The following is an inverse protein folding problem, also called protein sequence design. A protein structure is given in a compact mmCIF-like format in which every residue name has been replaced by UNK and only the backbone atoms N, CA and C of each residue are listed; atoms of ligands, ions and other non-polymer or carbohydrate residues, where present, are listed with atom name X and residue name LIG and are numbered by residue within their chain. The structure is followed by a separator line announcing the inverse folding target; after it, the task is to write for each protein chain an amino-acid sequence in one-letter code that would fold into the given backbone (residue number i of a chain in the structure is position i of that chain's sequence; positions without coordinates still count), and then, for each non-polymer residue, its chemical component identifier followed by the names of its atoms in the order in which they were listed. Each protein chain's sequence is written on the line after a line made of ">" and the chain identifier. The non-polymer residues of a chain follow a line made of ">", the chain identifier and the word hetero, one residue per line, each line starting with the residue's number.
data_IF_042796847285
#
_entry.id   IF_042796847285
#
_cell.length_a   1.000
_cell.length_b   1.000
_cell.length_c   1.000
_cell.angle_alpha   90.00
_cell.angle_beta   90.00
_cell.angle_gamma   90.00
#
_symmetry.space_group_name_H-M   'P 1'
#
loop_
_entity.id
_entity.type
_entity.pdbx_description
1 polymer ?
#
# COMPACT_ATOMS: atom_id res chain seq x y z
N UNK A 1 6.33 -40.02 -17.78
CA UNK A 1 6.29 -38.15 -17.46
C UNK A 1 7.10 -37.77 -16.37
N UNK A 2 8.45 -36.94 -16.05
CA UNK A 2 8.84 -35.90 -14.98
C UNK A 2 7.79 -35.01 -14.99
N UNK A 3 7.04 -35.15 -13.80
CA UNK A 3 6.22 -33.91 -13.24
C UNK A 3 7.04 -32.82 -12.90
N UNK A 4 6.78 -31.96 -13.41
CA UNK A 4 7.28 -30.05 -12.77
C UNK A 4 6.93 -30.11 -11.63
N UNK A 5 7.83 -29.95 -10.67
CA UNK A 5 7.16 -28.92 -9.39
C UNK A 5 6.05 -28.06 -9.60
N UNK A 6 5.35 -28.06 -9.45
CA UNK A 6 4.37 -26.46 -9.60
C UNK A 6 3.88 -26.00 -8.37
N UNK A 7 4.38 -25.05 -7.94
CA UNK A 7 4.31 -24.30 -7.28
C UNK A 7 2.76 -22.92 -7.31
N UNK A 8 2.22 -22.40 -6.26
CA UNK A 8 1.18 -21.38 -6.38
C UNK A 8 1.31 -20.82 -5.00
N UNK A 9 1.82 -19.40 -5.25
CA UNK A 9 1.91 -18.64 -3.80
C UNK A 9 0.53 -17.47 -4.25
N UNK A 10 -0.13 -17.25 -3.90
CA UNK A 10 -1.20 -16.56 -3.27
C UNK A 10 -0.57 -15.02 -3.16
N UNK A 11 -1.12 -14.23 -3.59
CA UNK A 11 -1.43 -12.77 -3.78
C UNK A 11 -1.37 -12.28 -2.07
N UNK A 12 -0.29 -11.48 -1.72
CA UNK A 12 -0.53 -11.02 -0.15
C UNK A 12 -1.65 -9.80 0.07
N UNK A 13 -2.21 -9.48 -1.32
CA UNK A 13 -3.82 -8.74 -1.20
C UNK A 13 -4.95 -9.74 -1.09
N UNK A 14 -4.64 -10.90 -0.80
CA UNK A 14 -5.79 -11.78 -0.33
C UNK A 14 -5.82 -12.07 1.26
N UNK A 15 -6.04 -11.43 1.92
CA UNK A 15 -6.03 -11.27 3.39
C UNK A 15 -6.92 -11.99 3.95
N UNK A 16 -8.42 -12.64 3.21
CA UNK A 16 -9.42 -13.10 3.76
C UNK A 16 -9.43 -14.76 3.07
N UNK A 17 -8.56 -15.26 2.14
CA UNK A 17 -8.79 -16.29 1.59
C UNK A 17 -8.20 -16.53 -0.38
N UNK A 18 -7.94 -17.32 -0.97
CA UNK A 18 -7.99 -17.65 -2.05
C UNK A 18 -8.70 -16.64 -2.98
N UNK A 19 -7.98 -16.07 -4.48
CA UNK A 19 -8.18 -16.02 -5.48
C UNK A 19 -8.95 -16.63 -6.24
N UNK A 20 -10.22 -15.97 -7.25
CA UNK A 20 -10.66 -17.35 -7.62
C UNK A 20 -9.84 -18.21 -8.66
N UNK A 21 -8.67 -17.59 -9.30
CA UNK A 21 -8.01 -18.47 -9.64
C UNK A 21 -7.21 -19.21 -9.22
N UNK A 22 -6.80 -19.15 -7.32
CA UNK A 22 -6.37 -19.76 -6.56
C UNK A 22 -7.63 -21.47 -5.75
N UNK A 23 -8.39 -20.74 -5.74
CA UNK A 23 -9.95 -21.85 -5.86
C UNK A 23 -9.81 -22.94 -7.23
N UNK A 24 -9.69 -21.92 -8.30
CA UNK A 24 -9.47 -22.90 -9.73
C UNK A 24 -8.48 -23.76 -9.85
N UNK A 25 -7.32 -23.41 -9.23
CA UNK A 25 -6.28 -24.28 -9.09
C UNK A 25 -6.05 -25.10 -8.49
N UNK A 26 -6.94 -24.71 -7.00
CA UNK A 26 -6.83 -25.94 -5.94
C UNK A 26 -7.53 -27.24 -6.05
N UNK A 27 -7.96 -27.07 -7.25
CA UNK A 27 -8.44 -28.69 -7.46
C UNK A 27 -7.54 -29.57 -8.61
N UNK A 28 -6.76 -28.40 -9.27
CA UNK A 28 -5.35 -29.31 -9.77
C UNK A 28 -4.65 -30.54 -9.12
N UNK A 29 -4.41 -31.60 -9.29
CA UNK A 29 -3.58 -32.10 -8.82
C UNK A 29 -1.93 -31.90 -9.06
N UNK A 30 -1.47 -31.84 -7.76
CA UNK A 30 0.10 -32.11 -7.81
C UNK A 30 0.87 -30.80 -7.70
N UNK A 31 -0.07 -29.77 -7.71
CA UNK A 31 0.01 -28.36 -7.44
C UNK A 31 0.23 -27.78 -5.75
N UNK A 32 1.52 -27.23 -5.77
CA UNK A 32 1.55 -27.03 -3.80
C UNK A 32 1.26 -25.44 -3.94
N UNK A 33 0.48 -25.30 -2.67
CA UNK A 33 -0.14 -23.76 -2.43
C UNK A 33 0.16 -23.02 -1.02
N UNK A 34 0.63 -22.43 -1.12
CA UNK A 34 1.33 -21.47 -0.12
C UNK A 34 0.29 -19.75 -0.12
N UNK A 35 0.24 -19.19 0.56
CA UNK A 35 -0.78 -18.38 0.96
C UNK A 35 0.72 -17.23 1.97
N UNK A 36 0.13 -15.95 2.21
CA UNK A 36 1.40 -15.17 3.15
C UNK A 36 0.38 -14.68 4.04
N UNK A 37 -0.34 -15.17 4.68
CA UNK A 37 -1.45 -15.11 5.78
C UNK A 37 -1.61 -15.72 6.64
N UNK A 38 -1.58 -16.38 7.84
CA UNK A 38 -1.56 -17.14 8.88
C UNK A 38 -3.02 -17.34 9.05
N UNK A 39 -3.84 -16.71 9.17
CA UNK A 39 -5.33 -16.70 9.82
C UNK A 39 -6.34 -17.40 8.64
N UNK A 40 -5.95 -17.81 7.38
CA UNK A 40 -6.51 -18.95 6.93
C UNK A 40 -5.82 -19.87 6.09
N UNK A 41 -4.12 -20.16 6.94
CA UNK A 41 -3.53 -21.05 6.90
C UNK A 41 -4.41 -22.46 6.77
N UNK A 42 -4.10 -23.32 6.15
CA UNK A 42 -4.57 -24.96 6.44
C UNK A 42 -3.70 -26.00 5.86
N UNK A 43 -4.25 -27.07 5.80
CA UNK A 43 -3.36 -28.66 5.07
C UNK A 43 -3.20 -28.29 3.76
N UNK A 44 -4.02 -27.73 3.06
CA UNK A 44 -3.94 -27.30 1.21
C UNK A 44 -2.95 -26.13 1.08
N UNK A 45 -3.25 -24.97 1.78
CA UNK A 45 -2.57 -23.47 1.85
C UNK A 45 -1.69 -23.35 2.98
N UNK A 46 -0.40 -23.04 3.16
CA UNK A 46 0.63 -23.51 3.61
C UNK A 46 1.07 -21.83 4.24
N UNK A 47 1.18 -21.45 5.08
CA UNK A 47 1.59 -20.18 5.70
C UNK A 47 3.36 -20.40 5.16
N UNK A 48 3.61 -19.56 4.22
CA UNK A 48 5.30 -18.99 4.27
C UNK A 48 5.62 -18.11 4.48
N UNK A 49 5.57 -17.16 5.61
CA UNK A 49 5.26 -15.88 5.86
C UNK A 49 4.85 -14.63 4.85
N UNK A 50 5.03 -13.43 4.90
CA UNK A 50 4.80 -12.28 3.85
C UNK A 50 5.62 -11.57 3.51
N UNK A 51 5.46 -10.83 2.32
CA UNK A 51 6.22 -9.49 1.93
C UNK A 51 5.98 -8.51 2.59
N UNK A 52 5.76 -8.58 3.55
CA UNK A 52 5.36 -8.09 4.93
C UNK A 52 6.08 -8.08 6.07
N UNK A 53 6.30 -8.97 6.56
CA UNK A 53 7.30 -9.55 7.34
C UNK A 53 8.47 -8.78 7.82
N UNK A 54 9.23 -8.46 6.87
CA UNK A 54 10.74 -8.17 7.07
C UNK A 54 11.13 -6.04 7.05
N UNK A 55 9.54 -5.86 7.67
CA UNK A 55 9.37 -4.63 8.10
C UNK A 55 9.04 -4.28 9.58
N UNK A 56 9.40 -3.54 9.72
CA UNK A 56 9.54 -2.70 11.45
C UNK A 56 9.12 -1.15 11.26
N UNK A 57 8.29 -0.86 11.90
CA UNK A 57 8.44 0.43 12.31
C UNK A 57 8.68 1.04 13.55
N UNK A 58 10.36 2.35 13.40
CA UNK A 58 10.28 2.56 14.62
C UNK A 58 10.20 4.45 14.78
N UNK A 59 10.04 4.22 15.67
CA UNK A 59 9.43 6.26 15.99
C UNK A 59 10.77 6.97 15.68
N UNK A 60 11.15 8.21 15.20
CA UNK A 60 12.04 8.86 14.89
C UNK A 60 12.36 9.95 16.24
N UNK A 61 13.45 10.07 16.43
CA UNK A 61 13.98 10.64 17.81
C UNK A 61 13.72 12.35 17.46
N UNK A 62 13.92 12.93 16.33
CA UNK A 62 13.18 14.02 15.94
C UNK A 62 11.81 13.98 15.40
N UNK A 63 10.96 13.93 15.65
CA UNK A 63 9.31 14.13 14.94
C UNK A 63 9.56 15.63 14.02
N UNK A 64 8.64 15.47 13.17
CA UNK A 64 8.84 17.02 11.91
C UNK A 64 7.50 17.62 12.38
N UNK A 65 7.57 18.88 12.93
CA UNK A 65 6.44 19.61 13.51
C UNK A 65 5.47 20.25 12.02
N UNK A 66 6.41 20.07 10.69
CA UNK A 66 5.65 20.41 9.92
C UNK A 66 6.03 19.45 8.46
N UNK A 67 5.07 19.33 7.64
CA UNK A 67 5.46 18.36 6.34
C UNK A 67 6.24 19.78 5.61
N UNK A 68 7.12 18.97 5.21
CA UNK A 68 7.39 20.30 3.97
C UNK A 68 7.84 19.38 2.44
N UNK A 69 7.61 18.02 2.29
CA UNK A 69 7.83 17.11 0.77
C UNK A 69 6.97 16.00 1.88
N UNK A 70 6.26 15.95 0.45
CA UNK A 70 5.07 15.40 0.38
C UNK A 70 4.94 13.91 -1.12
N UNK A 71 4.69 12.98 -0.71
CA UNK A 71 4.38 12.12 -1.90
C UNK A 71 2.98 11.73 -2.06
N UNK A 72 1.84 12.43 -3.05
CA UNK A 72 0.29 11.81 -2.87
C UNK A 72 0.43 10.94 -4.26
N UNK A 73 0.44 9.79 -4.39
CA UNK A 73 -0.40 8.46 -5.18
C UNK A 73 -1.26 7.75 -5.53
N UNK A 74 -2.10 8.19 -5.79
CA UNK A 74 -3.32 6.65 -6.23
C UNK A 74 -2.70 5.65 -7.27
N UNK A 75 -1.39 5.79 -7.53
CA UNK A 75 -1.34 4.39 -8.50
C UNK A 75 -1.90 4.90 -10.19
N UNK A 76 -1.92 3.85 -11.05
CA UNK A 76 -1.99 3.88 -12.43
C UNK A 76 -3.12 3.72 -13.17
N UNK A 77 -4.37 2.92 -12.01
CA UNK A 77 -5.54 2.41 -12.60
C UNK A 77 -6.65 3.60 -13.67
N UNK A 78 -6.68 3.13 -14.41
CA UNK A 78 -7.48 4.32 -15.49
C UNK A 78 -9.15 4.55 -15.44
N UNK A 79 -9.74 3.33 -14.82
CA UNK A 79 -11.20 3.69 -14.78
C UNK A 79 -11.93 3.85 -13.56
N UNK A 80 -11.15 4.74 -12.34
CA UNK A 80 -11.65 5.22 -11.02
C UNK A 80 -10.73 6.47 -10.36
N UNK A 81 -12.25 7.77 -10.51
CA UNK A 81 -11.47 8.92 -9.81
C UNK A 81 -11.08 8.82 -8.27
N UNK A 82 -10.37 9.35 -7.97
CA UNK A 82 -10.26 9.88 -6.58
C UNK A 82 -10.61 10.75 -6.09
N UNK A 83 -11.35 12.22 -6.49
CA UNK A 83 -10.79 13.34 -6.45
C UNK A 83 -10.98 13.94 -5.01
N UNK A 84 -11.84 13.86 -4.32
CA UNK A 84 -12.09 13.91 -2.66
C UNK A 84 -10.79 13.48 -2.19
N UNK A 85 -10.20 12.83 -2.35
CA UNK A 85 -8.44 12.50 -1.90
C UNK A 85 -8.17 13.38 -2.28
N UNK A 86 -7.78 13.86 -3.56
CA UNK A 86 -7.01 15.29 -4.06
C UNK A 86 -7.25 16.94 -3.57
N UNK A 87 -8.61 16.91 -3.47
CA UNK A 87 -9.68 18.34 -3.02
C UNK A 87 -8.80 18.34 -1.44
N UNK A 88 -8.78 17.12 -0.36
CA UNK A 88 -8.42 17.54 1.00
C UNK A 88 -7.36 17.53 0.91
N UNK A 89 -6.41 16.76 0.21
CA UNK A 89 -4.87 16.72 0.46
C UNK A 89 -4.37 18.08 -0.21
N UNK A 90 -4.66 18.65 -1.57
CA UNK A 90 -4.54 19.83 -1.53
C UNK A 90 -4.50 21.19 -0.44
N UNK A 91 -5.51 20.89 0.30
CA UNK A 91 -5.60 21.93 1.46
C UNK A 91 -4.57 21.49 2.52
N UNK A 92 -4.57 20.18 2.76
CA UNK A 92 -3.36 19.83 4.08
C UNK A 92 -2.38 20.17 3.32
N UNK A 93 -1.93 20.08 1.74
CA UNK A 93 -0.10 20.36 2.18
C UNK A 93 -0.39 21.66 1.01
N UNK A 94 -1.01 22.91 1.29
CA UNK A 94 -0.77 23.91 0.84
C UNK A 94 0.73 24.72 0.93
N UNK A 95 1.04 24.43 2.58
CA UNK A 95 2.36 25.01 2.97
C UNK A 95 3.23 24.22 2.95
N UNK A 96 2.88 23.21 2.08
CA UNK A 96 4.86 22.26 1.64
C UNK A 96 5.75 23.01 0.95
N UNK A 97 6.71 22.73 0.88
CA UNK A 97 7.50 22.90 -0.13
C UNK A 97 7.74 22.13 -1.24
N UNK A 98 7.07 20.80 -1.18
CA UNK A 98 7.42 20.16 -2.67
C UNK A 98 5.84 19.05 -2.31
N UNK A 99 5.27 19.07 -3.29
CA UNK A 99 4.36 17.62 -2.96
C UNK A 99 4.62 16.97 -4.85
N UNK A 100 4.88 15.47 -4.58
CA UNK A 100 4.47 15.39 -6.05
C UNK A 100 3.47 14.38 -6.24
N UNK A 101 2.72 14.35 -7.11
CA UNK A 101 1.05 14.73 -6.98
C UNK A 101 1.04 13.19 -8.40
N UNK A 102 0.41 11.98 -7.98
CA UNK A 102 0.45 11.16 -9.35
C UNK A 102 -1.17 10.64 -9.00
N UNK A 103 -1.46 11.28 -9.93
CA UNK A 103 -2.84 11.91 -10.04
C UNK A 103 -3.88 10.37 -10.90
N UNK A 104 -3.09 9.43 -11.67
CA UNK A 104 -3.98 8.25 -12.50
C UNK A 104 -4.76 9.03 -13.30
N UNK A 105 -5.80 8.69 -13.74
CA UNK A 105 -7.19 9.18 -14.20
C UNK A 105 -8.20 10.32 -13.64
N UNK A 106 -7.39 10.81 -12.23
CA UNK A 106 -8.12 11.75 -11.81
C UNK A 106 -8.43 13.24 -12.51
N UNK A 107 -9.06 13.61 -12.86
CA UNK A 107 -9.24 15.06 -13.28
C UNK A 107 -8.78 16.10 -12.06
N UNK A 108 -8.33 16.62 -12.08
CA UNK A 108 -7.43 18.14 -10.91
C UNK A 108 -7.20 19.26 -11.60
N UNK A 109 -7.43 19.29 -12.83
CA UNK A 109 -7.25 20.52 -13.78
C UNK A 109 -7.35 21.79 -12.79
N UNK A 110 -8.83 21.30 -12.21
CA UNK A 110 -9.23 23.08 -11.50
C UNK A 110 -8.49 23.30 -9.68
N UNK A 111 -7.69 22.11 -9.32
CA UNK A 111 -7.30 22.23 -8.27
C UNK A 111 -5.82 22.93 -8.45
N UNK A 112 -5.34 23.72 -7.65
CA UNK A 112 -4.25 24.57 -7.29
C UNK A 112 -2.88 23.52 -7.25
N UNK A 113 -2.80 22.16 -8.14
CA UNK A 113 -1.65 21.12 -7.97
C UNK A 113 -1.07 21.00 -9.21
N UNK A 114 0.13 20.69 -9.07
CA UNK A 114 0.87 19.95 -10.22
C UNK A 114 1.08 18.56 -10.57
N UNK A 115 -0.56 18.22 -10.89
CA UNK A 115 -0.77 16.31 -11.09
C UNK A 115 0.07 16.24 -12.23
N UNK A 116 0.66 14.58 -11.87
CA UNK A 116 0.72 13.77 -13.08
C UNK A 116 0.38 12.96 -13.27
N UNK A 117 -0.44 12.62 -14.21
CA UNK A 117 -1.13 11.26 -14.59
C UNK A 117 -0.24 9.55 -13.88
N UNK A 118 0.56 9.69 -14.69
CA UNK A 118 2.07 9.09 -14.12
C UNK A 118 2.97 9.58 -13.97
N UNK A 119 4.00 8.68 -13.22
CA UNK A 119 5.39 8.99 -12.79
C UNK A 119 6.46 7.84 -13.04
N UNK A 120 6.93 7.91 -13.33
CA UNK A 120 8.70 6.89 -13.81
C UNK A 120 8.80 6.12 -12.39
N UNK A 121 8.75 4.92 -12.56
CA UNK A 121 8.97 4.25 -10.94
C UNK A 121 10.22 4.72 -10.09
N UNK A 122 11.19 4.94 -11.35
CA UNK A 122 12.42 5.31 -10.45
C UNK A 122 12.55 7.26 -9.60
N UNK A 123 11.23 7.57 -10.23
CA UNK A 123 11.06 9.05 -9.53
C UNK A 123 10.41 9.12 -8.52
N UNK A 124 9.45 7.99 -8.46
CA UNK A 124 8.30 7.84 -7.46
C UNK A 124 9.13 7.26 -6.30
N UNK A 125 10.46 6.41 -6.43
CA UNK A 125 10.39 5.70 -5.13
C UNK A 125 11.80 6.81 -4.94
N UNK A 126 12.47 7.85 -5.70
CA UNK A 126 13.25 8.73 -5.02
C UNK A 126 12.31 9.86 -4.25
N UNK A 127 11.23 10.20 -4.64
CA UNK A 127 10.33 11.20 -4.28
C UNK A 127 10.00 10.06 -2.78
N UNK A 128 9.59 9.66 -3.11
CA UNK A 128 9.24 8.73 -1.95
C UNK A 128 10.31 8.40 -0.48
N UNK A 129 11.63 8.20 -0.95
CA UNK A 129 12.48 8.00 0.24
C UNK A 129 12.68 9.65 0.54
N UNK A 130 13.48 11.01 -0.43
CA UNK A 130 12.77 12.05 0.47
C UNK A 130 11.95 12.91 0.96
N UNK A 131 10.68 12.21 0.74
CA UNK A 131 9.50 12.88 1.51
C UNK A 131 9.52 12.59 3.17
N UNK A 132 8.74 13.50 3.61
CA UNK A 132 8.53 13.52 4.89
C UNK A 132 7.18 12.49 5.06
N UNK A 133 6.34 12.60 4.48
CA UNK A 133 4.99 11.85 4.12
C UNK A 133 4.20 10.86 2.73
N UNK A 134 4.20 9.31 2.87
CA UNK A 134 3.82 9.55 1.63
C UNK A 134 2.24 8.98 2.13
N UNK A 135 1.22 9.46 1.19
CA UNK A 135 -0.39 9.59 1.06
C UNK A 135 -0.63 8.77 -0.22
N UNK A 136 -1.82 7.47 0.51
CA UNK A 136 -1.18 6.57 -1.31
C UNK A 136 -2.80 5.83 -0.87
N UNK A 137 -3.28 5.10 -2.05
CA UNK A 137 -4.48 4.84 -2.09
C UNK A 137 -3.75 3.18 -1.51
N UNK A 138 -4.32 2.13 -0.97
CA UNK A 138 -4.27 1.02 -0.81
C UNK A 138 -3.66 -0.13 -2.17
N UNK A 139 -3.20 0.21 -2.34
CA UNK A 139 -2.67 -0.65 -3.80
C UNK A 139 -1.46 -1.06 -3.31
N UNK A 140 -1.00 -1.89 -2.60
CA UNK A 140 0.01 -3.67 -2.53
C UNK A 140 1.25 -3.05 -2.88
N UNK A 141 1.47 -2.84 -3.81
CA UNK A 141 2.59 -1.97 -4.63
C UNK A 141 2.48 -0.78 -3.84
N UNK A 142 2.10 0.21 -4.13
CA UNK A 142 2.49 1.69 -3.55
C UNK A 142 3.01 1.48 -2.04
N UNK A 143 2.38 0.24 -1.47
CA UNK A 143 2.47 0.37 0.31
C UNK A 143 3.52 -0.52 0.43
N UNK A 144 4.17 -1.77 -0.56
CA UNK A 144 5.51 -2.11 -0.58
C UNK A 144 6.76 -1.49 -0.97
N UNK A 145 6.14 -0.72 -1.65
CA UNK A 145 7.31 0.34 -2.30
C UNK A 145 7.23 1.77 -1.21
N UNK A 146 6.19 2.24 -0.60
CA UNK A 146 6.70 3.10 0.26
C UNK A 146 7.17 2.25 1.96
N UNK A 147 6.92 1.20 2.19
CA UNK A 147 7.93 0.60 3.27
C UNK A 147 9.44 0.30 2.64
N UNK A 148 9.41 0.10 1.17
CA UNK A 148 11.03 -0.47 1.09
C UNK A 148 11.97 1.14 1.14
N UNK A 149 11.51 2.27 0.80
CA UNK A 149 11.91 3.24 1.29
C UNK A 149 12.07 4.34 2.15
N UNK A 150 11.48 3.22 3.50
CA UNK A 150 11.87 3.35 4.91
C UNK A 150 10.64 4.42 5.48
N UNK A 151 9.40 4.69 4.50
CA UNK A 151 8.36 5.11 4.58
C UNK A 151 7.37 4.14 5.44
N UNK A 152 6.48 5.17 6.35
CA UNK A 152 4.97 4.33 7.07
C UNK A 152 3.97 5.37 6.31
N UNK A 153 3.81 4.74 5.39
CA UNK A 153 2.29 5.25 4.67
C UNK A 153 1.10 5.29 5.50
N UNK A 154 0.26 6.68 4.42
CA UNK A 154 -1.24 6.70 4.80
C UNK A 154 -1.49 6.34 3.61
N UNK A 155 -2.90 4.85 4.03
CA UNK A 155 -3.32 4.06 3.23
C UNK A 155 -4.92 4.81 3.34
N UNK A 156 -5.07 5.43 1.99
CA UNK A 156 -6.28 5.69 1.68
C UNK A 156 -7.19 4.64 0.56
N UNK A 157 -8.04 3.67 1.54
CA UNK A 157 -8.67 2.81 0.50
C UNK A 157 -9.46 3.06 -0.44
N UNK A 158 -9.83 3.19 -1.47
CA UNK A 158 -10.72 3.41 -2.45
C UNK A 158 -12.48 2.59 -2.14
N UNK A 159 -13.43 3.28 -2.38
CA UNK A 159 -14.53 2.61 -1.95
C UNK A 159 -15.27 2.41 -2.94
N UNK A 160 -15.53 0.85 -2.97
CA UNK A 160 -16.30 -0.31 -4.17
C UNK A 160 -17.88 0.42 -4.12
N UNK A 161 -18.10 1.20 -3.07
CA UNK A 161 -19.83 1.74 -2.79
C UNK A 161 -20.06 3.07 -3.88
N UNK A 162 -18.97 3.69 -3.76
CA UNK A 162 -18.70 5.26 -4.51
C UNK A 162 -18.35 4.59 -6.10
N UNK A 163 -18.45 3.63 -6.58
CA UNK A 163 -17.81 3.68 -7.89
C UNK A 163 -15.98 3.77 -7.79
N UNK A 164 -15.37 3.95 -6.99
CA UNK A 164 -14.07 3.70 -7.21
C UNK A 164 -13.14 3.16 -7.67
N UNK A 165 -13.51 1.61 -7.13
CA UNK A 165 -12.94 0.36 -6.93
C UNK A 165 -13.50 -0.97 -7.48
N UNK A 166 -13.02 -1.87 -8.32
CA UNK A 166 -14.19 -2.83 -8.24
C UNK A 166 -14.25 -3.92 -7.21
N UNK A 167 -13.38 -3.91 -5.82
CA UNK A 167 -13.80 -5.06 -5.09
C UNK A 167 -12.96 -4.21 -3.49
N UNK A 168 -12.99 -4.89 -2.11
CA UNK A 168 -12.80 -4.33 -1.11
C UNK A 168 -11.22 -4.86 -1.00
N UNK A 169 -10.65 -5.38 -1.58
CA UNK A 169 -9.01 -5.90 -1.16
C UNK A 169 -8.38 -4.67 -0.88
N UNK A 170 -8.38 -3.34 -0.98
CA UNK A 170 -7.54 -1.92 -0.66
C UNK A 170 -8.10 -2.37 1.08
N UNK A 171 -9.27 -2.15 1.44
CA UNK A 171 -9.39 -2.03 2.72
C UNK A 171 -9.36 -3.19 3.60
N UNK A 172 -9.22 -4.50 2.90
CA UNK A 172 -8.41 -6.03 3.92
C UNK A 172 -6.77 -5.44 4.30
N UNK A 173 -6.29 -4.95 2.99
CA UNK A 173 -4.50 -4.64 2.63
C UNK A 173 -4.63 -3.34 3.95
N UNK A 174 -5.48 -2.38 3.64
CA UNK A 174 -4.82 -1.40 4.63
C UNK A 174 -4.94 -1.25 6.09
N UNK A 175 -6.20 -1.98 6.39
CA UNK A 175 -6.54 -2.17 7.76
C UNK A 175 -5.44 -3.47 8.07
N UNK A 176 -5.00 -4.67 7.44
CA UNK A 176 -3.85 -5.50 7.97
C UNK A 176 -2.81 -5.09 8.17
N UNK A 177 -2.23 -3.90 6.83
CA UNK A 177 -0.79 -2.91 7.54
C UNK A 177 -1.02 -2.01 8.71
N UNK A 178 -2.28 -1.25 8.88
CA UNK A 178 -2.59 -0.74 9.80
C UNK A 178 -2.62 -1.58 11.67
N UNK A 179 -2.82 -2.72 11.35
CA UNK A 179 -2.96 -3.58 12.44
C UNK A 179 -1.50 -4.41 12.58
N UNK A 180 -0.25 -4.09 11.62
CA UNK A 180 0.93 -4.12 11.84
C UNK A 180 1.59 -2.89 12.26
N UNK A 181 0.97 -1.91 12.31
CA UNK A 181 1.74 -0.84 12.56
C UNK A 181 2.53 -0.49 11.15
N UNK A 182 2.71 -0.62 10.13
CA UNK A 182 3.21 -0.49 8.91
C UNK A 182 2.78 0.17 8.47
N UNK A 183 1.86 1.08 8.52
CA UNK A 183 0.88 2.06 7.91
C UNK A 183 -0.42 2.65 8.93
N UNK A 184 -0.58 3.88 8.53
CA UNK A 184 -2.55 4.67 9.15
C UNK A 184 -3.19 4.25 8.08
N UNK A 185 -4.11 3.44 8.34
CA UNK A 185 -5.16 3.30 7.42
C UNK A 185 -6.52 4.33 7.87
N UNK A 186 -7.02 5.40 6.81
CA UNK A 186 -8.06 6.58 7.07
C UNK A 186 -8.69 5.99 5.91
N UNK A 187 -9.81 6.36 6.06
CA UNK A 187 -11.36 6.83 4.38
C UNK A 187 -10.50 8.29 4.46
N UNK A 188 -11.47 8.71 3.47
CA UNK A 188 -10.87 9.85 3.26
C UNK A 188 -11.56 11.08 3.76
N UNK A 189 -12.81 11.26 4.28
CA UNK A 189 -13.74 11.70 5.32
C UNK A 189 -12.89 12.07 6.76
N UNK A 190 -12.24 10.61 6.94
CA UNK A 190 -11.41 10.71 8.51
C UNK A 190 -10.02 11.23 8.51
N UNK A 191 -9.42 11.35 7.44
CA UNK A 191 -8.22 11.76 6.84
C UNK A 191 -8.00 13.34 7.90
N UNK A 192 -7.21 13.52 8.56
CA UNK A 192 -6.50 14.81 9.74
C UNK A 192 -5.17 15.10 8.90
N UNK A 193 -4.99 16.91 8.97
CA UNK A 193 -3.87 17.35 8.95
C UNK A 193 -2.53 16.50 9.95
N UNK A 194 -3.29 15.91 11.52
CA UNK A 194 -2.61 15.33 12.51
C UNK A 194 -2.11 14.06 11.99
N UNK A 195 -2.93 12.85 11.22
CA UNK A 195 -2.60 11.96 10.98
C UNK A 195 -0.77 11.97 9.73
N UNK A 196 -0.73 13.36 8.96
CA UNK A 196 0.10 13.40 8.01
C UNK A 196 1.86 13.12 9.33
N UNK A 197 1.52 14.41 10.11
CA UNK A 197 2.63 14.68 11.25
C UNK A 197 2.50 12.94 12.08
N UNK A 198 1.31 12.24 12.28
CA UNK A 198 1.90 11.13 12.97
C UNK A 198 2.78 10.41 11.72
N UNK A 199 2.38 9.98 10.68
CA UNK A 199 3.25 9.36 9.88
C UNK A 199 4.41 9.73 9.74
N UNK A 200 4.47 11.15 9.85
CA UNK A 200 6.19 11.24 9.61
C UNK A 200 6.84 11.19 10.44
N UNK A 201 6.23 10.83 11.73
CA UNK A 201 7.37 10.46 13.15
C UNK A 201 7.54 9.46 13.24
N UNK A 202 7.41 8.97 12.28
CA UNK A 202 7.72 7.31 11.81
C UNK A 202 8.79 7.12 10.97
N UNK A 203 9.42 6.16 10.72
CA UNK A 203 10.03 5.59 9.98
C UNK A 203 10.33 4.32 9.80
N UNK A 204 10.49 3.15 8.43
CA UNK A 204 10.08 1.67 8.33
C UNK A 204 11.43 1.51 8.27
N UNK A 205 12.31 0.15 8.83
CA UNK A 205 13.37 -0.55 8.98
C UNK A 205 12.82 -2.21 8.68
N UNK A 206 14.49 -2.62 7.92
CA UNK A 206 14.34 -4.18 7.61
C UNK A 206 14.69 -4.82 9.07
N UNK A 207 13.82 -5.41 8.96
CA UNK A 207 14.31 -6.69 10.51
C UNK A 207 14.78 -7.41 9.98
N UNK A 208 15.75 -7.87 11.00
CA UNK A 208 16.74 -9.31 10.85
C UNK A 208 15.65 -10.33 10.74
N UNK A 209 14.26 -10.29 11.35
CA UNK A 209 13.61 -11.33 11.67
C UNK A 209 12.73 -12.08 10.64
N UNK A 210 13.14 -11.27 9.42
CA UNK A 210 13.32 -12.19 7.51
C UNK A 210 12.76 -14.04 7.94
N UNK A 211 11.79 -14.26 8.10
CA UNK A 211 11.84 -15.35 8.12
C UNK A 211 11.54 -16.36 6.35
N UNK A 212 13.20 -16.89 6.48
CA UNK A 212 13.68 -16.94 4.82
C UNK A 212 12.08 -18.52 4.37
N UNK A 213 11.97 -17.87 3.21
CA UNK A 213 10.71 -18.45 1.82
C UNK A 213 11.35 -19.74 1.84
N UNK A 214 11.23 -20.94 2.96
CA UNK A 214 11.74 -22.37 2.39
C UNK A 214 10.45 -23.14 1.76
N UNK A 215 10.80 -22.90 0.21
CA UNK A 215 9.99 -23.85 -0.71
C UNK A 215 10.52 -25.14 -0.65
#
# INVERSE_FOLDING_TARGET
>A
MRGIPTHYIESATRVEGPSVTGKALSRVPGIKFYNQHADWANDQWRYLGSVFDGFETVERPNKPEKIRRAVVSVGTMEDYSFRDFFVRLADYLSEADSVLWQTGSTDVSDLDIDGKEVVPAHELEQAMREADVVIAHAGTGTALTSLRMGKRPILVPRDSSHGQHIDDHQFQTAALLDKMGLALSRKVEELTKADLLEAAGFEVIRSDQTRALHL
#
